data_IF_619122990197
#
_entry.id   IF_619122990197
#
_cell.length_a   1.000
_cell.length_b   1.000
_cell.length_c   1.000
_cell.angle_alpha   90.00
_cell.angle_beta   90.00
_cell.angle_gamma   90.00
#
_symmetry.space_group_name_H-M   'P 1'
#
loop_
_entity.id
_entity.type
_entity.pdbx_description
1 polymer ?
#
# COMPACT_ATOMS: atom_id res chain seq x y z
N UNK A 1 12.03 -24.57 14.16
CA UNK A 1 12.76 -22.68 14.47
C UNK A 1 11.71 -22.56 12.85
N UNK A 2 11.21 -21.72 13.33
CA UNK A 2 9.93 -21.86 12.05
C UNK A 2 10.91 -20.36 10.87
N UNK A 3 10.81 -20.87 9.89
CA UNK A 3 11.35 -19.92 8.76
C UNK A 3 10.22 -19.51 7.53
N UNK A 4 9.16 -18.96 8.05
CA UNK A 4 8.29 -18.94 6.52
C UNK A 4 8.84 -17.35 6.19
N UNK A 5 9.57 -17.51 5.15
CA UNK A 5 10.63 -16.34 4.23
C UNK A 5 8.37 -16.33 3.57
N UNK A 6 8.35 -14.96 4.21
CA UNK A 6 6.43 -14.36 3.27
C UNK A 6 6.43 -15.06 2.58
N UNK A 7 5.45 -16.27 2.94
CA UNK A 7 4.50 -16.96 2.40
C UNK A 7 3.27 -16.23 2.45
N UNK A 8 3.40 -15.24 1.40
CA UNK A 8 1.74 -14.93 1.63
C UNK A 8 0.50 -16.02 0.66
N UNK A 9 0.51 -16.78 1.64
CA UNK A 9 -0.94 -17.39 2.02
C UNK A 9 -2.20 -16.91 1.73
N UNK A 10 -2.52 -15.92 1.12
CA UNK A 10 -4.06 -15.32 1.10
C UNK A 10 -5.17 -15.84 1.03
N UNK A 11 -5.37 -17.14 1.27
CA UNK A 11 -6.32 -18.18 1.10
C UNK A 11 -6.68 -18.54 2.33
N UNK A 12 -5.91 -17.55 3.30
CA UNK A 12 -6.81 -17.83 4.91
C UNK A 12 -6.63 -16.83 5.91
N UNK A 13 -6.82 -15.80 5.28
CA UNK A 13 -6.64 -14.59 6.30
C UNK A 13 -8.37 -13.72 6.13
N UNK A 14 -8.75 -13.54 7.27
CA UNK A 14 -9.78 -12.44 7.10
C UNK A 14 -10.32 -11.81 6.31
N UNK A 15 -11.25 -11.04 5.56
CA UNK A 15 -11.63 -10.15 4.75
C UNK A 15 -11.23 -8.92 5.24
N UNK A 16 -11.63 -8.32 6.37
CA UNK A 16 -11.10 -6.92 6.98
C UNK A 16 -9.14 -7.43 6.86
N UNK A 17 -8.78 -8.25 7.04
CA UNK A 17 -7.16 -8.33 7.48
C UNK A 17 -6.54 -8.21 6.29
N UNK A 18 -7.28 -8.72 4.92
CA UNK A 18 -6.89 -8.49 3.99
C UNK A 18 -6.47 -7.15 2.87
N UNK A 19 -7.84 -5.90 3.47
CA UNK A 19 -7.83 -5.02 2.81
C UNK A 19 -7.00 -3.94 3.24
N UNK A 20 -6.57 -4.17 4.76
CA UNK A 20 -5.44 -3.14 4.99
C UNK A 20 -4.03 -3.72 4.78
N UNK A 21 -3.53 -5.01 4.85
CA UNK A 21 -2.76 -5.47 4.06
C UNK A 21 -2.40 -4.33 2.59
N UNK A 22 -3.24 -4.68 1.74
CA UNK A 22 -3.23 -4.38 0.40
C UNK A 22 -3.26 -3.01 0.47
N UNK A 23 -3.87 -1.79 1.14
CA UNK A 23 -3.59 -0.77 0.96
C UNK A 23 -1.72 -0.39 2.12
N UNK A 24 -1.53 -1.18 2.65
CA UNK A 24 -0.23 -1.08 3.09
C UNK A 24 0.95 -1.81 2.35
N UNK A 25 0.41 -2.83 1.62
CA UNK A 25 1.38 -3.17 0.30
C UNK A 25 1.76 -2.27 -0.42
N UNK A 26 0.46 -1.72 -1.03
CA UNK A 26 0.44 -0.77 -2.16
C UNK A 26 0.33 0.63 -1.95
N UNK A 27 1.44 1.22 -2.43
CA UNK A 27 1.31 2.75 -2.07
C UNK A 27 2.30 3.25 -2.70
N UNK A 28 2.41 4.69 -2.57
CA UNK A 28 3.17 5.39 -3.72
C UNK A 28 3.29 6.68 -3.29
N UNK A 29 5.17 6.88 -3.26
CA UNK A 29 5.56 8.11 -2.39
C UNK A 29 5.58 9.42 -3.32
N UNK A 30 5.17 10.30 -2.64
CA UNK A 30 5.02 11.64 -3.71
C UNK A 30 6.06 11.87 -4.01
N UNK A 31 6.75 12.29 -5.66
CA UNK A 31 7.93 12.11 -5.79
C UNK A 31 8.35 14.26 -5.19
N UNK A 32 6.93 15.03 -5.02
CA UNK A 32 7.14 16.15 -4.43
C UNK A 32 7.45 16.24 -3.16
N UNK A 33 7.01 15.74 -2.33
CA UNK A 33 6.55 16.05 -0.73
C UNK A 33 7.08 14.73 0.19
N UNK A 34 7.53 13.84 -0.76
CA UNK A 34 7.91 12.22 -0.17
C UNK A 34 6.45 11.37 0.92
N UNK A 35 5.66 12.29 0.99
CA UNK A 35 4.10 11.43 2.00
C UNK A 35 4.05 10.42 0.67
N UNK A 36 3.85 9.18 1.25
CA UNK A 36 3.35 7.49 1.06
C UNK A 36 1.48 7.86 1.11
N UNK A 37 1.28 8.02 -0.26
CA UNK A 37 0.07 7.85 -0.42
C UNK A 37 -0.47 6.27 -1.08
N UNK A 38 -2.25 6.28 -0.43
CA UNK A 38 -2.52 5.18 -0.90
C UNK A 38 -2.89 4.70 -2.32
N UNK A 39 -2.49 3.76 -2.66
CA UNK A 39 -2.47 2.97 -4.32
C UNK A 39 -3.53 3.79 -5.00
N UNK A 40 -4.59 3.66 -4.55
CA UNK A 40 -6.10 4.02 -5.12
C UNK A 40 -5.47 5.55 -5.25
N UNK A 41 -5.00 6.31 -4.52
CA UNK A 41 -5.30 7.77 -4.59
C UNK A 41 -4.81 8.30 -6.08
N UNK A 42 -5.05 9.03 -6.90
CA UNK A 42 -4.30 9.71 -8.09
C UNK A 42 -3.49 10.85 -8.12
N UNK A 43 -4.27 11.78 -6.61
CA UNK A 43 -3.56 12.96 -6.15
C UNK A 43 -2.73 12.50 -4.97
N UNK A 44 -1.40 13.96 -4.40
CA UNK A 44 -1.37 13.89 -3.46
C UNK A 44 -2.06 13.93 -2.43
N UNK A 45 -2.07 13.72 -1.55
CA UNK A 45 -3.23 14.09 0.14
C UNK A 45 -2.65 15.41 0.47
N UNK A 46 -1.34 15.35 0.50
CA UNK A 46 -0.34 16.75 1.04
C UNK A 46 -0.37 17.98 -0.05
N UNK A 47 0.08 17.24 -0.78
CA UNK A 47 0.40 18.27 -2.06
C UNK A 47 -0.27 18.69 -3.27
N UNK A 48 -1.73 17.83 -3.47
CA UNK A 48 -2.07 17.74 -4.71
C UNK A 48 -1.33 17.36 -5.87
N UNK A 49 -0.47 17.17 -5.42
CA UNK A 49 0.33 16.62 -6.93
C UNK A 49 0.07 15.36 -7.65
N UNK A 50 -0.42 15.03 -8.85
CA UNK A 50 -0.97 13.70 -9.75
C UNK A 50 0.32 13.19 -9.96
N UNK A 51 0.08 11.57 -9.65
CA UNK A 51 0.89 10.49 -9.96
C UNK A 51 1.28 10.17 -10.82
N UNK A 52 1.10 10.54 -11.79
CA UNK A 52 1.56 10.36 -13.26
C UNK A 52 2.39 11.46 -13.72
N UNK A 53 2.28 12.46 -12.90
CA UNK A 53 3.14 13.90 -13.60
C UNK A 53 4.47 13.08 -12.72
#
# INVERSE_FOLDING_TARGET
RISTRTGYCLSYMDDDVQRDLTSKLFQWSCRRCTYLNDELSRICEICSLDKGT
#
